data_IF_800706926599
#
_entry.id   IF_800706926599
#
_cell.length_a   1.000
_cell.length_b   1.000
_cell.length_c   1.000
_cell.angle_alpha   90.00
_cell.angle_beta   90.00
_cell.angle_gamma   90.00
#
_symmetry.space_group_name_H-M   'P 1'
#
loop_
_entity.id
_entity.type
_entity.pdbx_description
1 polymer ?
#
# COMPACT_ATOMS: atom_id res chain seq x y z
N UNK A 1 -10.81 -8.04 -7.39
CA UNK A 1 -11.47 -8.22 -8.73
C UNK A 1 -11.45 -6.73 -9.65
N UNK A 2 -12.21 -5.94 -8.55
CA UNK A 2 -11.87 -4.75 -9.13
C UNK A 2 -11.05 -3.79 -9.25
N UNK A 3 -9.74 -4.06 -9.06
CA UNK A 3 -8.04 -3.79 -8.89
C UNK A 3 -7.84 -4.26 -10.12
N UNK A 4 -8.09 -5.46 -10.24
CA UNK A 4 -7.18 -6.36 -11.66
C UNK A 4 -7.82 -5.64 -12.82
N UNK A 5 -9.19 -5.40 -13.25
CA UNK A 5 -9.67 -4.64 -14.25
C UNK A 5 -8.70 -3.36 -14.23
N UNK A 6 -9.13 -2.53 -13.02
CA UNK A 6 -8.16 -1.22 -12.99
C UNK A 6 -6.96 -1.34 -13.20
N UNK A 7 -5.93 -2.85 -12.94
CA UNK A 7 -4.41 -2.37 -13.74
C UNK A 7 -4.84 -2.81 -14.76
N UNK A 8 -5.25 -3.64 -15.76
CA UNK A 8 -5.41 -3.66 -16.94
C UNK A 8 -5.43 -2.58 -17.93
N UNK A 9 -6.98 -1.75 -17.12
CA UNK A 9 -7.41 -0.82 -17.89
C UNK A 9 -6.41 0.25 -17.85
N UNK A 10 -5.76 0.85 -16.78
CA UNK A 10 -4.85 1.92 -16.87
C UNK A 10 -3.27 1.40 -17.07
N UNK A 11 -3.06 0.00 -17.51
CA UNK A 11 -1.52 -0.23 -18.20
C UNK A 11 -2.35 -0.23 -20.07
N UNK A 12 -3.29 -0.68 -20.40
CA UNK A 12 -4.14 -0.45 -21.83
C UNK A 12 -3.61 1.39 -22.22
N UNK A 13 -4.23 2.18 -21.19
CA UNK A 13 -3.94 3.63 -21.64
C UNK A 13 -3.00 4.40 -21.16
N UNK A 14 -1.77 3.27 -20.93
CA UNK A 14 -0.12 4.12 -20.75
C UNK A 14 -0.31 4.63 -19.79
N UNK A 15 -0.78 4.73 -18.05
CA UNK A 15 -1.68 5.00 -17.19
C UNK A 15 0.12 4.17 -15.98
N UNK A 16 0.16 3.12 -16.66
CA UNK A 16 0.71 1.94 -15.76
C UNK A 16 1.61 1.29 -16.47
N UNK A 17 2.67 1.08 -16.37
CA UNK A 17 3.69 0.09 -17.28
C UNK A 17 3.66 -1.43 -17.00
N UNK A 18 2.62 -1.66 -15.85
CA UNK A 18 2.08 -2.84 -15.92
C UNK A 18 0.73 -3.28 -15.61
N UNK A 19 0.12 -3.98 -16.01
CA UNK A 19 -1.07 -4.20 -15.53
C UNK A 19 -1.11 -5.41 -13.96
N UNK A 20 -0.16 -5.32 -13.54
CA UNK A 20 0.10 -5.63 -12.09
C UNK A 20 -0.51 -5.43 -10.77
N UNK A 21 -1.13 -6.48 -10.36
CA UNK A 21 -1.81 -6.17 -8.95
C UNK A 21 -1.15 -6.92 -8.01
N UNK A 22 -0.91 -6.24 -6.46
CA UNK A 22 -0.36 -6.95 -5.51
C UNK A 22 -2.12 -6.68 -4.18
N UNK A 23 -2.74 -7.45 -3.72
CA UNK A 23 -3.75 -7.57 -3.23
C UNK A 23 -2.63 -8.33 -1.96
N UNK A 24 -2.98 -7.17 -1.03
CA UNK A 24 -2.85 -7.51 0.28
C UNK A 24 -3.89 -7.03 1.60
N UNK A 25 -3.54 -7.86 2.99
CA UNK A 25 -4.13 -7.59 3.86
C UNK A 25 -3.13 -7.36 5.42
N UNK A 26 -3.91 -6.83 6.14
CA UNK A 26 -3.42 -6.31 7.09
C UNK A 26 -2.06 -6.86 7.78
N UNK A 27 -2.24 -8.79 8.09
CA UNK A 27 -1.37 -9.61 8.03
C UNK A 27 -0.26 -9.41 7.18
N UNK A 28 -0.75 -8.81 5.94
CA UNK A 28 0.63 -8.98 5.05
C UNK A 28 1.27 -7.68 5.15
N UNK A 29 1.26 -6.60 6.19
CA UNK A 29 1.76 -5.43 5.92
C UNK A 29 2.50 -5.25 7.42
N UNK A 30 1.47 -5.51 8.51
CA UNK A 30 2.26 -5.51 10.10
C UNK A 30 2.28 -6.44 10.57
N UNK A 31 3.34 -6.36 11.28
CA UNK A 31 4.48 -7.09 11.68
C UNK A 31 3.80 -7.39 13.00
N UNK A 32 4.45 -8.73 13.80
CA UNK A 32 3.81 -9.48 14.68
C UNK A 32 5.23 -8.93 16.13
N UNK A 33 6.18 -8.23 15.66
CA UNK A 33 7.21 -7.73 16.47
C UNK A 33 7.59 -5.85 16.15
N UNK A 34 7.98 -5.03 17.28
CA UNK A 34 8.50 -3.69 17.28
C UNK A 34 9.08 -4.01 15.69
N UNK A 35 9.51 -2.66 14.88
CA UNK A 35 10.23 -2.69 14.29
C UNK A 35 10.27 -3.14 12.46
N UNK A 36 9.06 -4.69 12.81
CA UNK A 36 8.76 -5.43 11.46
C UNK A 36 7.82 -5.04 10.45
N UNK A 37 7.32 -4.19 10.98
CA UNK A 37 5.83 -3.59 10.01
C UNK A 37 6.74 -2.31 9.18
N UNK A 38 7.74 -1.43 9.03
CA UNK A 38 8.03 -0.89 8.09
C UNK A 38 8.41 -1.75 7.08
N UNK A 39 9.70 -2.59 7.49
CA UNK A 39 9.95 -3.46 6.04
C UNK A 39 9.36 -4.18 5.44
N UNK A 40 8.14 -4.59 6.18
CA UNK A 40 7.34 -5.76 5.88
C UNK A 40 6.43 -4.93 4.70
N UNK A 41 5.77 -3.76 5.04
CA UNK A 41 5.06 -2.83 4.37
C UNK A 41 6.01 -2.16 3.26
N UNK A 42 7.09 -1.96 3.20
CA UNK A 42 7.77 -1.20 2.38
C UNK A 42 8.33 -2.65 0.88
N UNK A 43 8.00 -3.82 1.71
CA UNK A 43 8.76 -4.81 0.34
C UNK A 43 7.37 -5.42 -0.13
N UNK A 44 5.76 -5.24 0.26
CA UNK A 44 4.74 -5.47 -0.47
C UNK A 44 4.83 -3.70 -1.52
N UNK A 45 5.12 -2.89 -0.97
CA UNK A 45 4.76 -1.70 -1.90
C UNK A 45 5.78 -1.72 -3.26
N UNK A 46 7.42 -2.18 -3.01
CA UNK A 46 8.17 -2.68 -3.78
C UNK A 46 7.86 -3.52 -4.82
N UNK A 47 6.76 -4.87 -4.01
CA UNK A 47 6.55 -5.84 -5.22
C UNK A 47 5.65 -5.22 -6.29
N UNK A 48 4.16 -4.23 -5.89
CA UNK A 48 3.69 -3.55 -6.61
C UNK A 48 4.00 -2.21 -7.54
N UNK A 49 5.85 -2.29 -7.50
CA UNK A 49 6.02 -1.32 -8.21
C UNK A 49 5.88 -1.46 -9.95
N UNK A 50 5.27 -0.38 -10.34
CA UNK A 50 4.86 -0.20 -11.94
C UNK A 50 3.36 -0.72 -12.12
N UNK A 51 2.63 -1.07 -10.77
CA UNK A 51 1.55 -1.66 -10.98
C UNK A 51 0.24 -1.19 -9.69
N UNK A 52 -0.49 -1.72 -9.17
CA UNK A 52 -1.51 -1.35 -8.20
C UNK A 52 -1.21 -2.59 -7.00
N UNK A 53 -1.16 -1.59 -5.63
CA UNK A 53 -1.45 -1.98 -4.74
C UNK A 53 -2.68 -2.00 -4.06
N UNK A 54 -3.28 -3.14 -4.01
CA UNK A 54 -4.62 -3.31 -3.39
C UNK A 54 -4.52 -3.91 -2.15
N UNK A 55 -4.76 -2.74 -0.88
CA UNK A 55 -5.02 -3.25 0.51
C UNK A 55 -6.43 -3.63 0.95
N UNK A 56 -6.96 -4.74 1.08
CA UNK A 56 -8.14 -5.08 1.31
C UNK A 56 -8.47 -4.97 2.56
N UNK A 57 -9.74 -4.91 2.91
CA UNK A 57 -10.26 -4.24 4.26
C UNK A 57 -9.12 -3.08 5.17
N UNK A 58 -8.54 -2.36 4.39
CA UNK A 58 -8.19 -1.36 4.73
C UNK A 58 -8.12 -0.53 5.86
N UNK A 59 -9.59 -0.28 6.28
CA UNK A 59 -9.97 0.08 7.70
C UNK A 59 -9.29 -0.75 8.98
N UNK A 60 -8.96 -2.02 8.76
CA UNK A 60 -8.44 -3.04 9.45
C UNK A 60 -6.78 -2.17 10.09
N UNK A 61 -6.31 -1.63 9.03
CA UNK A 61 -5.13 -0.79 9.67
C UNK A 61 -5.16 0.62 10.70
N UNK A 62 -6.40 0.85 10.58
CA UNK A 62 -6.64 1.68 11.75
C UNK A 62 -6.87 0.96 13.52
N UNK A 63 -6.21 1.59 14.21
CA UNK A 63 -6.90 1.16 15.54
C UNK A 63 -7.79 1.29 16.18
N UNK A 64 -8.62 0.11 16.19
CA UNK A 64 -9.68 0.07 17.38
C UNK A 64 -9.43 0.74 18.74
N UNK A 65 -10.63 1.68 19.16
CA UNK A 65 -10.16 2.58 20.05
C UNK A 65 -10.68 1.47 21.54
N UNK A 66 -10.44 0.01 21.64
CA UNK A 66 -10.72 -0.17 22.84
C UNK A 66 -8.62 -0.47 22.50
N UNK A 67 -7.85 0.17 23.47
CA UNK A 67 -6.27 0.24 24.01
C UNK A 67 -6.53 -1.30 24.54
N UNK A 68 -5.28 -2.27 23.96
CA UNK A 68 -4.60 -3.00 25.13
C UNK A 68 -3.55 -3.80 24.48
N UNK A 69 -3.74 -4.14 22.94
CA UNK A 69 -2.98 -4.69 22.04
C UNK A 69 -2.07 -3.46 21.24
N UNK A 70 -0.65 -4.12 21.46
CA UNK A 70 0.35 -3.01 20.80
C UNK A 70 0.31 -3.06 18.76
N UNK A 71 -0.91 -2.13 18.63
CA UNK A 71 -1.23 -2.39 17.27
C UNK A 71 -0.25 -1.59 16.08
N UNK A 72 0.62 -2.04 15.18
CA UNK A 72 1.48 -2.07 14.73
C UNK A 72 0.83 -1.05 13.26
N UNK A 73 -0.26 -0.91 13.06
CA UNK A 73 -1.26 -0.94 11.82
C UNK A 73 -0.78 0.76 11.17
N UNK A 74 -0.87 1.06 12.41
CA UNK A 74 -0.37 3.16 11.49
C UNK A 74 0.78 3.46 11.33
N UNK A 75 2.12 2.52 11.88
CA UNK A 75 3.43 2.21 11.36
C UNK A 75 3.30 1.63 9.76
N UNK A 76 2.08 0.79 9.51
CA UNK A 76 2.17 0.64 7.63
C UNK A 76 1.36 1.68 6.94
N UNK A 77 0.38 2.44 7.58
CA UNK A 77 -0.17 3.28 6.90
C UNK A 77 0.54 4.57 7.19
N UNK A 78 1.05 5.01 7.51
CA UNK A 78 2.55 5.88 7.93
C UNK A 78 3.53 5.57 6.21
N UNK A 79 3.83 4.24 6.16
CA UNK A 79 5.05 3.54 4.96
C UNK A 79 4.29 4.13 3.97
N UNK A 80 2.94 3.12 3.32
CA UNK A 80 2.08 3.88 2.61
C UNK A 80 1.74 5.49 2.07
N UNK A 81 1.78 5.70 3.40
CA UNK A 81 1.38 7.78 2.98
C UNK A 81 2.71 8.39 2.54
N UNK A 82 4.12 7.66 3.34
CA UNK A 82 4.97 7.82 3.02
C UNK A 82 6.14 8.11 1.61
N UNK A 83 5.35 6.85 0.93
CA UNK A 83 5.69 6.11 -0.79
C UNK A 83 4.84 7.17 -1.63
N UNK A 84 3.53 7.39 -0.97
CA UNK A 84 2.46 8.33 -1.92
C UNK A 84 3.22 9.70 -2.24
N UNK A 85 3.73 10.07 -1.01
CA UNK A 85 4.01 11.65 -1.18
C UNK A 85 5.02 11.76 -1.57
N UNK A 86 6.26 10.38 -1.64
CA UNK A 86 7.39 10.95 -2.33
C UNK A 86 7.48 10.86 -3.59
N UNK A 87 6.47 10.54 -4.36
CA UNK A 87 6.03 11.02 -5.60
C UNK A 87 6.77 10.15 -6.25
N UNK A 88 7.28 8.57 -6.51
CA UNK A 88 8.47 7.65 -6.62
C UNK A 88 7.62 6.70 -7.33
N UNK A 89 6.11 7.33 -7.54
CA UNK A 89 5.21 6.68 -8.31
C UNK A 89 4.80 7.93 -9.74
N UNK A 90 5.60 7.93 -10.63
CA UNK A 90 5.81 8.75 -11.76
C UNK A 90 4.24 9.19 -12.17
N UNK A 91 4.65 11.22 -12.23
CA UNK A 91 3.52 12.01 -13.09
C UNK A 91 2.36 12.44 -11.78
N UNK A 92 2.80 12.82 -10.64
CA UNK A 92 1.48 13.78 -10.01
C UNK A 92 2.64 15.53 -10.24
N UNK A 93 2.50 16.03 -10.30
CA UNK A 93 2.62 17.79 -10.16
C UNK A 93 1.82 18.39 -9.35
N UNK A 94 2.60 18.20 -8.35
CA UNK A 94 2.27 19.16 -7.29
C UNK A 94 2.93 21.04 -7.48
N UNK A 95 1.69 21.73 -7.89
CA UNK A 95 2.14 23.07 -7.98
C UNK A 95 2.65 23.56 -6.81
N UNK A 96 3.84 24.11 -7.09
CA UNK A 96 4.17 25.17 -6.45
C UNK A 96 4.03 25.99 -7.60
#
# INVERSE_FOLDING_TARGET
MVARILGRLLHVVGVLPTDKVIEVQRTDLVGEFVSHTGPKTRRRIAEAEGGILSVDEAYQLIPSQKEEEKDYGIEALEEIMSVMDSGKFSHMWWLK
#
